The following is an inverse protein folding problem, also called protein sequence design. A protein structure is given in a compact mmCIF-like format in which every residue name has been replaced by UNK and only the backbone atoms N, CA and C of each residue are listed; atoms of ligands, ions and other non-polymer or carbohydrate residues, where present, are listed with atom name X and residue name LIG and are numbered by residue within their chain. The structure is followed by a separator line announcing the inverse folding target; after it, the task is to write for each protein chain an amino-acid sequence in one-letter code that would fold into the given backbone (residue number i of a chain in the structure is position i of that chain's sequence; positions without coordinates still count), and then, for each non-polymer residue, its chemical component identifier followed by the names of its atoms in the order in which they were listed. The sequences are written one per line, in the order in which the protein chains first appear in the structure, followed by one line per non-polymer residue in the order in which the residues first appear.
data_IF_961141523922
#
_entry.id   IF_961141523922
#
_cell.length_a   1.000
_cell.length_b   1.000
_cell.length_c   1.000
_cell.angle_alpha   90.00
_cell.angle_beta   90.00
_cell.angle_gamma   90.00
#
_symmetry.space_group_name_H-M   'P 1'
#
loop_
_entity.id
_entity.type
_entity.pdbx_description
1 polymer ?
#
# COMPACT_ATOMS: atom_id res chain seq x y z
N UNK A 1 22.52 25.50 36.17
CA UNK A 1 22.96 24.79 34.86
C UNK A 1 21.81 24.21 33.72
N UNK A 2 21.69 25.13 32.97
CA UNK A 2 20.41 24.29 32.02
C UNK A 2 21.06 22.92 31.09
N UNK A 3 19.69 22.12 31.32
CA UNK A 3 19.80 20.53 30.62
C UNK A 3 19.64 20.96 29.16
N UNK A 4 21.25 20.60 28.37
CA UNK A 4 20.95 20.65 27.34
C UNK A 4 20.70 19.03 26.79
N UNK A 5 19.26 19.28 26.67
CA UNK A 5 18.54 18.03 25.66
C UNK A 5 19.65 17.50 24.72
N UNK A 6 19.29 16.09 24.63
CA UNK A 6 19.59 14.61 24.07
C UNK A 6 19.72 15.14 22.78
N UNK A 7 18.61 15.49 22.30
CA UNK A 7 18.68 15.84 20.83
C UNK A 7 19.68 17.21 20.40
N UNK A 8 19.62 18.27 20.91
CA UNK A 8 20.73 19.46 21.37
C UNK A 8 22.01 19.06 21.10
N UNK A 9 22.27 18.27 22.42
CA UNK A 9 23.91 17.27 22.53
C UNK A 9 24.03 16.60 21.16
N UNK A 10 23.15 15.68 20.52
CA UNK A 10 23.16 15.12 19.61
C UNK A 10 23.95 16.05 17.96
N UNK A 11 23.22 16.80 18.11
CA UNK A 11 22.93 17.97 17.00
C UNK A 11 24.31 18.87 16.78
N UNK A 12 24.38 19.25 17.93
CA UNK A 12 25.88 19.93 18.17
C UNK A 12 27.40 19.07 17.72
N UNK A 13 26.71 17.50 18.67
CA UNK A 13 27.97 16.62 18.20
C UNK A 13 28.48 16.12 17.00
N UNK A 14 27.43 15.69 16.64
CA UNK A 14 27.51 14.97 15.18
C UNK A 14 26.94 15.90 13.77
N UNK A 15 26.36 17.28 14.27
CA UNK A 15 26.74 18.27 13.63
C UNK A 15 27.76 19.45 13.30
N UNK A 16 28.86 19.24 13.74
CA UNK A 16 29.42 20.20 14.28
C UNK A 16 30.05 21.00 13.22
N UNK A 17 30.40 20.10 12.17
CA UNK A 17 31.00 21.35 10.74
C UNK A 17 29.31 22.46 10.00
N UNK A 18 28.47 21.73 10.70
CA UNK A 18 27.32 22.47 9.80
C UNK A 18 26.88 23.45 11.39
N UNK A 19 27.20 23.54 12.56
CA UNK A 19 27.23 24.56 13.77
C UNK A 19 28.22 25.48 13.59
N UNK A 20 29.26 25.28 13.16
CA UNK A 20 30.72 26.16 13.10
C UNK A 20 30.45 27.57 11.61
N UNK A 21 29.04 27.60 10.78
CA UNK A 21 29.13 27.80 9.58
C UNK A 21 28.29 29.53 10.47
N UNK A 22 28.28 30.03 9.35
CA UNK A 22 27.55 31.55 9.33
C UNK A 22 26.26 31.34 9.54
N UNK A 23 25.25 31.94 9.92
CA UNK A 23 23.77 31.47 10.07
C UNK A 23 23.08 31.41 8.74
N UNK A 24 23.82 32.60 7.65
CA UNK A 24 23.32 32.93 6.32
C UNK A 24 23.70 31.42 5.73
N UNK A 25 24.46 30.85 5.60
CA UNK A 25 25.53 29.79 5.10
C UNK A 25 24.30 28.33 5.81
N UNK A 26 23.97 28.62 7.13
CA UNK A 26 23.23 27.48 7.90
C UNK A 26 21.52 27.57 6.74
N UNK A 27 21.51 29.05 6.90
CA UNK A 27 20.33 28.82 6.12
C UNK A 27 19.91 28.62 4.91
N UNK A 28 20.93 28.63 4.55
CA UNK A 28 20.96 28.12 2.48
C UNK A 28 21.00 26.42 2.29
N UNK A 29 22.05 25.75 2.93
CA UNK A 29 22.31 24.49 3.17
C UNK A 29 20.71 23.99 4.05
N UNK A 30 19.90 24.13 5.12
CA UNK A 30 18.66 23.97 5.23
C UNK A 30 17.52 23.76 3.98
N UNK A 31 17.73 25.26 3.42
CA UNK A 31 17.26 25.65 2.43
C UNK A 31 17.21 24.62 1.02
N UNK A 32 18.48 24.26 0.59
CA UNK A 32 19.31 23.42 -0.42
C UNK A 32 18.33 21.90 -0.09
N UNK A 33 18.87 21.21 1.19
CA UNK A 33 18.17 19.98 1.97
C UNK A 33 17.26 20.02 1.96
N UNK A 34 16.06 20.45 2.17
CA UNK A 34 14.96 20.67 2.15
C UNK A 34 14.66 20.97 0.64
N UNK A 35 14.69 21.48 -0.46
CA UNK A 35 14.76 21.32 -1.47
C UNK A 35 14.78 20.37 -2.49
N UNK A 36 15.93 19.08 -1.81
CA UNK A 36 16.06 18.03 -2.59
C UNK A 36 15.60 17.17 -2.08
N UNK A 37 15.73 17.41 -0.90
CA UNK A 37 14.09 16.17 -0.37
C UNK A 37 12.50 16.38 -0.86
N UNK A 38 12.12 17.37 -1.06
CA UNK A 38 11.13 18.01 -1.95
C UNK A 38 11.04 17.77 -3.08
N UNK A 39 11.97 17.56 -4.01
CA UNK A 39 12.31 17.10 -4.95
C UNK A 39 12.53 15.21 -5.24
N UNK A 40 12.94 14.55 -4.12
CA UNK A 40 13.02 13.40 -4.25
C UNK A 40 11.52 12.90 -3.92
N UNK A 41 11.05 13.28 -2.86
CA UNK A 41 9.45 13.28 -2.24
C UNK A 41 8.45 13.34 -3.46
N UNK A 42 9.20 13.95 -4.31
CA UNK A 42 7.70 14.39 -5.45
C UNK A 42 8.09 13.46 -6.66
N UNK A 43 9.13 13.05 -7.02
CA UNK A 43 9.44 12.14 -7.81
C UNK A 43 9.55 10.54 -7.53
N UNK A 44 9.26 10.46 -5.89
CA UNK A 44 8.47 9.32 -5.96
C UNK A 44 7.13 9.25 -6.22
N UNK A 45 6.41 10.69 -5.66
CA UNK A 45 4.72 10.74 -6.04
C UNK A 45 4.53 10.55 -7.00
N UNK A 46 5.41 11.01 -8.17
CA UNK A 46 5.05 11.03 -9.74
C UNK A 46 5.32 9.10 -10.30
N UNK A 47 6.17 8.72 -9.58
CA UNK A 47 5.96 7.35 -9.54
C UNK A 47 4.90 6.43 -9.26
N UNK A 48 4.28 6.89 -8.37
CA UNK A 48 3.20 6.07 -7.43
C UNK A 48 2.43 6.48 -8.11
N UNK A 49 2.17 7.77 -8.79
CA UNK A 49 0.65 7.88 -9.35
C UNK A 49 0.77 7.46 -10.52
N UNK A 50 1.77 7.47 -11.24
CA UNK A 50 1.61 6.63 -12.72
C UNK A 50 1.21 5.24 -12.76
N UNK A 51 0.93 4.25 -11.47
CA UNK A 51 0.83 3.05 -11.29
C UNK A 51 -0.74 2.96 -10.25
N UNK A 52 -1.55 4.51 -10.44
CA UNK A 52 -2.77 4.23 -9.86
C UNK A 52 -3.57 3.58 -10.41
N UNK A 53 -3.68 3.42 -11.94
CA UNK A 53 -4.78 2.21 -12.54
C UNK A 53 -4.34 1.01 -12.45
N UNK A 54 -3.24 0.33 -12.16
CA UNK A 54 -2.82 -1.36 -12.10
C UNK A 54 -2.89 -0.93 -10.68
N UNK A 55 -2.74 -0.11 -9.68
CA UNK A 55 -2.94 -0.58 -8.49
C UNK A 55 -4.05 -0.46 -8.11
N UNK A 56 -5.34 -0.14 -8.76
CA UNK A 56 -6.83 0.32 -8.46
C UNK A 56 -7.54 -1.05 -9.22
N UNK A 57 -7.17 -1.54 -10.73
CA UNK A 57 -7.55 -2.76 -10.78
C UNK A 57 -6.63 -4.18 -10.11
N UNK A 58 -5.63 -4.39 -9.40
CA UNK A 58 -4.98 -4.94 -8.71
C UNK A 58 -6.08 -5.33 -6.80
N UNK A 59 -6.63 -3.95 -6.65
CA UNK A 59 -7.41 -4.07 -5.38
C UNK A 59 -9.07 -4.74 -5.86
N UNK A 60 -9.39 -4.58 -6.89
CA UNK A 60 -10.46 -4.82 -7.97
C UNK A 60 -10.64 -6.30 -7.77
N UNK A 61 -9.12 -7.15 -8.47
CA UNK A 61 -9.28 -8.56 -8.58
C UNK A 61 -9.00 -8.97 -7.12
N UNK A 62 -8.38 -8.57 -6.12
CA UNK A 62 -8.16 -8.79 -4.96
C UNK A 62 -9.47 -9.29 -4.16
N UNK A 63 -9.93 -7.77 -3.77
CA UNK A 63 -11.61 -7.95 -3.20
C UNK A 63 -12.38 -9.28 -3.79
N UNK A 64 -12.51 -9.39 -5.30
CA UNK A 64 -12.99 -10.48 -5.96
C UNK A 64 -12.89 -12.29 -5.44
N UNK A 65 -10.91 -12.28 -5.59
CA UNK A 65 -10.70 -13.47 -5.10
C UNK A 65 -11.15 -13.46 -3.30
N UNK A 66 -10.74 -12.59 -2.63
CA UNK A 66 -11.33 -12.60 -1.48
C UNK A 66 -12.57 -12.86 -0.71
N UNK A 67 -13.69 -12.47 -1.43
CA UNK A 67 -14.76 -12.31 -1.80
C UNK A 67 -15.71 -13.80 -1.84
N UNK A 68 -14.67 -14.67 -2.90
CA UNK A 68 -14.96 -16.12 -3.26
C UNK A 68 -14.41 -16.83 -2.57
N UNK A 69 -13.90 -16.58 -1.58
CA UNK A 69 -12.68 -17.44 -0.14
C UNK A 69 -11.36 -18.17 -1.13
N UNK A 70 -11.28 -17.37 -2.38
CA UNK A 70 -10.04 -18.26 -3.05
C UNK A 70 -8.77 -17.98 -2.36
N UNK A 71 -7.59 -19.07 -2.55
CA UNK A 71 -6.45 -18.71 -1.98
C UNK A 71 -5.87 -17.60 -2.84
N UNK A 72 -4.56 -17.06 -1.91
CA UNK A 72 -4.04 -15.85 -2.23
C UNK A 72 -3.32 -16.13 -3.82
N UNK A 73 -2.60 -17.20 -4.05
CA UNK A 73 -2.13 -17.90 -5.70
C UNK A 73 -3.15 -17.98 -6.27
N UNK A 74 -4.14 -17.61 -6.56
CA UNK A 74 -5.33 -17.66 -7.28
C UNK A 74 -4.69 -16.11 -8.05
N UNK A 75 -4.22 -15.33 -7.57
CA UNK A 75 -3.78 -13.96 -7.89
C UNK A 75 -2.74 -13.96 -9.17
N UNK A 76 -1.91 -14.73 -9.25
CA UNK A 76 -0.57 -15.60 -10.06
C UNK A 76 -1.79 -16.15 -11.08
N UNK A 77 -2.10 -17.01 -10.75
CA UNK A 77 -2.79 -18.12 -11.98
C UNK A 77 -3.41 -17.06 -12.69
N UNK A 78 -4.77 -16.66 -12.32
CA UNK A 78 -5.51 -15.52 -13.22
C UNK A 78 -4.47 -14.28 -13.78
N UNK A 79 -3.81 -13.71 -13.53
CA UNK A 79 -2.41 -13.38 -14.65
C UNK A 79 -2.15 -14.16 -15.44
N UNK A 80 -1.36 -15.51 -15.00
CA UNK A 80 -0.77 -16.43 -16.48
C UNK A 80 -2.33 -16.61 -17.05
N UNK A 81 -3.45 -17.27 -16.96
CA UNK A 81 -4.49 -17.34 -17.52
C UNK A 81 -4.68 -16.05 -18.49
N UNK A 82 -4.69 -14.78 -18.36
CA UNK A 82 -5.14 -13.50 -18.62
C UNK A 82 -4.32 -13.60 -19.66
N UNK A 83 -2.89 -13.31 -19.54
CA UNK A 83 -1.83 -13.49 -20.39
C UNK A 83 -1.88 -14.65 -21.71
N UNK A 84 -2.06 -16.02 -20.94
CA UNK A 84 -2.28 -16.81 -22.38
C UNK A 84 -3.34 -16.90 -23.26
N UNK A 85 -4.27 -16.02 -22.67
CA UNK A 85 -5.39 -15.53 -23.77
C UNK A 85 -5.33 -14.47 -24.75
N UNK A 86 -4.84 -13.44 -23.73
CA UNK A 86 -4.57 -11.83 -24.66
C UNK A 86 -3.89 -11.90 -25.97
N UNK A 87 -2.71 -12.59 -26.11
CA UNK A 87 -2.41 -12.20 -27.91
C UNK A 87 -3.58 -12.50 -28.53
N UNK A 88 -4.42 -13.56 -28.53
CA UNK A 88 -5.60 -14.43 -29.20
C UNK A 88 -6.60 -13.24 -28.98
N UNK A 89 -7.41 -12.89 -28.08
CA UNK A 89 -7.96 -12.18 -27.66
C UNK A 89 -8.33 -10.62 -28.31
N UNK A 90 -6.69 -10.39 -28.53
CA UNK A 90 -6.57 -8.77 -28.71
C UNK A 90 -5.58 -8.65 -29.78
N UNK A 91 -5.94 -9.77 -31.14
CA UNK A 91 -5.06 -9.45 -32.14
C UNK A 91 -5.17 -8.55 -33.23
N UNK A 92 -6.45 -8.42 -33.23
CA UNK A 92 -7.47 -7.38 -33.74
C UNK A 92 -7.18 -5.75 -33.44
N UNK A 93 -6.50 -5.47 -32.44
CA UNK A 93 -6.36 -4.32 -32.19
C UNK A 93 -4.90 -3.60 -31.90
N UNK A 94 -5.04 -2.70 -32.52
CA UNK A 94 -3.81 -1.51 -33.38
C UNK A 94 -2.97 -1.88 -31.76
N UNK A 95 -3.30 -1.89 -30.67
CA UNK A 95 -2.81 -1.32 -29.37
C UNK A 95 -2.14 -2.69 -28.66
N UNK A 96 -2.51 -4.07 -28.83
CA UNK A 96 -2.33 -5.28 -28.42
C UNK A 96 -1.44 -5.16 -27.25
N UNK A 97 -0.25 -5.09 -27.70
CA UNK A 97 1.27 -4.62 -27.29
C UNK A 97 0.64 -4.23 -25.46
N UNK A 98 0.50 -2.81 -26.17
CA UNK A 98 -0.07 -2.04 -24.14
C UNK A 98 -1.14 -2.36 -23.55
N UNK A 99 -2.09 -3.56 -24.28
CA UNK A 99 -3.00 -4.21 -23.63
C UNK A 99 -2.06 -5.14 -22.79
N UNK A 100 -1.65 -6.37 -23.09
CA UNK A 100 -0.67 -7.06 -22.50
C UNK A 100 -0.04 -6.79 -21.66
N UNK A 101 0.80 -5.74 -21.30
CA UNK A 101 1.78 -4.90 -20.78
C UNK A 101 0.89 -4.51 -19.63
N UNK A 102 -0.03 -3.52 -19.88
CA UNK A 102 -0.62 -3.55 -18.70
C UNK A 102 -1.61 -4.64 -17.88
N UNK A 103 -1.41 -5.78 -18.45
CA UNK A 103 -2.10 -6.88 -17.65
C UNK A 103 -0.40 -7.67 -16.87
N UNK A 104 0.36 -7.37 -17.60
CA UNK A 104 1.85 -7.77 -17.00
C UNK A 104 2.14 -6.83 -15.64
N UNK A 105 1.71 -5.38 -16.07
CA UNK A 105 2.10 -4.63 -14.66
C UNK A 105 0.94 -4.60 -13.80
N UNK A 106 -0.06 -5.55 -13.92
CA UNK A 106 -1.00 -5.61 -12.41
C UNK A 106 -0.14 -6.41 -10.97
N UNK A 107 0.01 -6.15 -10.01
CA UNK A 107 0.37 -6.71 -9.20
C UNK A 107 -0.01 -7.97 -8.78
N UNK A 108 -0.25 -9.11 -8.31
CA UNK A 108 -1.15 -10.05 -8.17
C UNK A 108 -0.50 -10.87 -7.23
N UNK A 109 0.88 -11.00 -6.87
CA UNK A 109 1.73 -11.55 -6.60
C UNK A 109 1.00 -11.92 -4.82
N UNK A 110 1.42 -13.08 -4.29
CA UNK A 110 0.92 -13.44 -3.09
C UNK A 110 0.89 -12.52 -2.11
N UNK A 111 1.81 -12.16 -1.88
CA UNK A 111 2.55 -11.12 -0.85
C UNK A 111 1.19 -9.69 -1.31
N UNK A 112 1.23 -9.15 -2.45
CA UNK A 112 0.48 -8.25 -3.12
C UNK A 112 -1.09 -8.23 -2.50
N UNK A 113 -1.14 -9.35 -3.10
CA UNK A 113 -2.83 -10.03 -2.67
C UNK A 113 -2.94 -10.32 -1.33
N UNK A 114 -1.94 -10.57 0.26
CA UNK A 114 -2.16 -10.29 1.59
C UNK A 114 -2.25 -8.99 1.97
N UNK A 115 -1.44 -8.37 1.28
CA UNK A 115 -1.17 -7.03 1.74
C UNK A 115 -2.79 -5.70 1.51
N UNK A 116 -2.76 -6.72 0.49
CA UNK A 116 -4.28 -5.55 -0.16
C UNK A 116 -5.76 -5.72 0.87
N UNK A 117 -5.49 -7.44 0.62
CA UNK A 117 -7.00 -7.79 1.75
C UNK A 117 -6.66 -7.28 3.29
N UNK A 118 -5.71 -7.13 3.66
CA UNK A 118 -5.20 -6.95 4.68
C UNK A 118 -5.75 -5.20 4.92
N UNK A 119 -5.35 -4.61 4.09
CA UNK A 119 -6.10 -3.14 3.86
C UNK A 119 -7.49 -3.05 3.82
N UNK A 120 -8.07 -3.65 2.72
CA UNK A 120 -9.45 -4.17 2.36
C UNK A 120 -10.14 -4.27 3.79
N UNK A 121 -9.57 -5.29 4.48
CA UNK A 121 -10.03 -5.39 6.10
C UNK A 121 -10.23 -4.43 7.04
N UNK A 122 -8.87 -3.28 6.93
CA UNK A 122 -9.00 -2.58 7.60
C UNK A 122 -9.59 -1.46 7.26
N UNK A 123 -10.03 -0.88 6.00
CA UNK A 123 -10.38 0.08 5.60
C UNK A 123 -12.31 -0.05 5.92
N UNK A 124 -12.53 -1.85 5.80
CA UNK A 124 -14.16 -2.25 6.19
C UNK A 124 -13.99 -2.42 7.91
N UNK A 125 -13.10 -2.43 8.59
CA UNK A 125 -12.93 -1.97 10.12
C UNK A 125 -13.89 -0.67 10.54
N UNK A 126 -12.97 0.04 9.69
CA UNK A 126 -12.89 1.91 9.97
C UNK A 126 -13.90 2.28 9.43
N UNK A 127 -15.17 1.88 8.51
CA UNK A 127 -16.50 1.74 7.98
C UNK A 127 -16.96 1.76 9.55
N UNK A 128 -16.98 0.59 9.43
CA UNK A 128 -18.13 0.13 10.75
C UNK A 128 -17.92 0.64 12.12
N UNK A 129 -16.49 0.80 12.66
CA UNK A 129 -16.51 1.97 13.61
C UNK A 129 -17.04 3.34 12.93
N UNK A 130 -16.96 4.00 12.26
CA UNK A 130 -17.79 4.98 11.59
C UNK A 130 -19.14 5.40 12.20
N UNK A 131 -19.88 3.59 11.38
CA UNK A 131 -21.20 3.44 11.23
C UNK A 131 -21.76 3.52 12.70
N UNK A 132 -21.07 2.41 13.35
CA UNK A 132 -21.22 1.84 15.05
C UNK A 132 -21.51 3.43 15.50
N UNK A 133 -20.48 4.17 15.60
CA UNK A 133 -20.24 5.66 16.36
C UNK A 133 -21.29 6.67 15.76
N UNK A 134 -22.10 6.57 14.86
CA UNK A 134 -23.12 7.56 14.39
C UNK A 134 -24.49 6.47 14.30
N UNK A 135 -24.46 5.56 14.92
CA UNK A 135 -26.06 5.18 14.60
C UNK A 135 -26.82 5.05 16.56
N UNK A 136 -27.84 5.62 16.26
CA UNK A 136 -28.24 6.36 17.73
C UNK A 136 -28.48 4.62 18.16
N UNK A 137 -29.22 3.75 17.60
CA UNK A 137 -29.08 2.25 18.74
C UNK A 137 -28.41 1.27 17.88
N UNK A 138 -27.77 0.68 18.66
CA UNK A 138 -27.21 -0.77 17.74
C UNK A 138 -27.88 -2.64 18.73
N UNK A 139 -27.92 -3.15 18.13
CA UNK A 139 -28.53 -4.95 19.08
C UNK A 139 -27.67 -5.70 17.62
N UNK A 140 -26.38 -6.50 19.00
CA UNK A 140 -25.92 -7.52 18.91
C UNK A 140 -26.15 -8.75 19.06
N UNK A 141 -26.07 -10.02 18.06
CA UNK A 141 -26.12 -11.12 18.39
C UNK A 141 -25.03 -12.18 18.85
N UNK A 142 -24.72 -12.42 20.14
CA UNK A 142 -24.23 -13.78 20.65
C UNK A 142 -24.13 -14.85 19.96
N UNK A 143 -23.23 -15.51 19.06
CA UNK A 143 -23.11 -16.62 18.43
C UNK A 143 -22.73 -17.94 19.44
N UNK A 144 -22.89 -19.02 19.39
CA UNK A 144 -21.44 -19.54 20.00
C UNK A 144 -20.94 -21.17 18.94
N UNK A 145 -19.85 -20.52 18.00
CA UNK A 145 -19.43 -21.87 17.13
C UNK A 145 -18.87 -23.34 18.11
N UNK A 146 -20.09 -24.04 17.98
CA UNK A 146 -19.62 -25.37 18.88
C UNK A 146 -18.35 -26.49 17.35
N UNK A 147 -17.22 -26.20 17.17
CA UNK A 147 -16.36 -27.03 16.44
C UNK A 147 -16.25 -28.27 17.18
N UNK A 148 -16.84 -29.36 16.81
CA UNK A 148 -16.93 -30.78 16.57
C UNK A 148 -15.18 -31.10 16.99
N UNK A 149 -14.52 -31.58 17.18
CA UNK A 149 -13.06 -32.13 16.96
C UNK A 149 -13.70 -33.75 17.38
N UNK A 150 -13.70 -34.00 16.37
CA UNK A 150 -13.38 -35.44 16.09
C UNK A 150 -12.69 -36.46 16.99
N UNK A 151 -12.87 -36.73 17.91
CA UNK A 151 -11.88 -37.79 18.55
C UNK A 151 -12.28 -39.26 18.38
N UNK A 152 -11.41 -39.65 17.38
CA UNK A 152 -11.48 -41.08 17.17
C UNK A 152 -10.63 -41.59 18.33
N UNK A 153 -11.42 -42.74 18.52
CA UNK A 153 -10.59 -43.37 19.78
C UNK A 153 -10.14 -44.56 18.45
#
# INVERSE_FOLDING_TARGET
MQNISSVKRHFETNHRSFCEKGEQEQKELIASAIKDRNKQSTSMFKYVSKNCHTSAASYSATNAIARHGKPFQAGEFLKEARLACAPSLFDDFDNKDKIIQRIKDVPLSRNTMKDRILKLAENVTDQQKSDINSAPFISYVLTKGFTLLNRHV
#
